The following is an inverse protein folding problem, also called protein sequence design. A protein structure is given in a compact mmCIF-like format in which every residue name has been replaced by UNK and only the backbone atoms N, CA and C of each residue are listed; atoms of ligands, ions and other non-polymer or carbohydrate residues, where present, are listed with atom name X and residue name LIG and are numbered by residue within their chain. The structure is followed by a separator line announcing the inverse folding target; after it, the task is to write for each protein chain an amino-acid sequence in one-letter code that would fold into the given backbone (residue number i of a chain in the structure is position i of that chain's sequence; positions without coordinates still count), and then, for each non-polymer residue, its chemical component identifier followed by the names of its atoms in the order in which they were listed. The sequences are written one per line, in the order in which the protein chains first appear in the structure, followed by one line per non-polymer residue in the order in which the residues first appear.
data_IF_595280853510
#
_entry.id   IF_595280853510
#
_cell.length_a   1.000
_cell.length_b   1.000
_cell.length_c   1.000
_cell.angle_alpha   90.00
_cell.angle_beta   90.00
_cell.angle_gamma   90.00
#
_symmetry.space_group_name_H-M   'P 1'
#
loop_
_entity.id
_entity.type
_entity.pdbx_description
1 polymer ?
#
# COMPACT_ATOMS: atom_id res chain seq x y z
N UNK A 1 18.19 8.04 5.95
CA UNK A 1 18.21 7.16 7.05
C UNK A 1 17.32 7.77 8.25
N UNK A 2 17.48 8.91 8.29
CA UNK A 2 17.27 9.24 9.87
C UNK A 2 16.21 10.04 10.08
N UNK A 3 15.13 9.89 9.16
CA UNK A 3 13.47 10.32 9.15
C UNK A 3 12.28 9.51 9.91
N UNK A 4 12.52 8.15 10.67
CA UNK A 4 11.70 7.42 11.11
C UNK A 4 11.11 8.37 12.22
N UNK A 5 10.38 8.38 12.83
CA UNK A 5 9.82 9.35 13.93
C UNK A 5 10.15 8.50 14.61
N UNK A 6 10.59 8.74 16.01
CA UNK A 6 10.92 8.17 17.40
C UNK A 6 9.62 6.95 17.63
N UNK A 7 8.97 7.33 17.58
CA UNK A 7 7.15 6.70 18.04
C UNK A 7 7.47 5.68 17.22
N UNK A 8 7.97 5.50 15.58
CA UNK A 8 7.58 4.59 14.95
C UNK A 8 8.78 3.41 15.34
N UNK A 9 10.00 4.12 15.49
CA UNK A 9 10.92 3.27 16.25
C UNK A 9 11.33 2.56 17.38
N UNK A 10 10.30 2.89 18.42
CA UNK A 10 9.62 2.76 19.40
C UNK A 10 9.11 1.45 19.72
N UNK A 11 7.62 1.61 18.75
CA UNK A 11 6.98 0.49 18.07
C UNK A 11 7.45 -1.14 17.65
N UNK A 12 8.37 -0.27 16.56
CA UNK A 12 9.20 -1.47 16.17
C UNK A 12 10.49 -2.58 16.46
N UNK A 13 10.74 -1.76 18.04
CA UNK A 13 12.18 -2.65 18.90
C UNK A 13 11.47 -3.82 20.21
N UNK A 14 9.76 -3.59 20.11
CA UNK A 14 9.16 -4.52 20.38
C UNK A 14 8.85 -5.80 19.65
N UNK A 15 9.06 -5.94 18.13
CA UNK A 15 8.06 -6.79 17.44
C UNK A 15 9.22 -7.54 16.56
N UNK A 16 9.58 -8.67 16.49
CA UNK A 16 10.50 -9.50 15.56
C UNK A 16 9.50 -9.10 14.28
N UNK A 17 10.07 -9.07 13.52
CA UNK A 17 10.25 -8.73 11.50
C UNK A 17 8.90 -8.51 11.26
N UNK A 18 8.35 -8.04 10.28
CA UNK A 18 7.23 -8.30 9.49
C UNK A 18 7.35 -9.08 8.47
N UNK A 19 6.93 -9.95 9.17
CA UNK A 19 6.47 -11.55 7.60
C UNK A 19 5.71 -10.93 6.68
N UNK A 20 5.68 -11.07 5.85
CA UNK A 20 4.90 -10.49 4.19
C UNK A 20 5.50 -11.25 2.81
N UNK A 21 4.43 -11.21 2.29
CA UNK A 21 4.37 -12.39 0.53
C UNK A 21 3.99 -11.15 0.15
N UNK A 22 4.33 -11.50 -1.28
CA UNK A 22 4.15 -10.32 -2.66
C UNK A 22 3.57 -11.40 -3.67
N UNK A 23 2.17 -10.57 -3.71
CA UNK A 23 1.46 -11.11 -5.03
C UNK A 23 1.15 -10.67 -6.37
N UNK A 24 2.20 -11.06 -7.48
CA UNK A 24 2.54 -10.47 -8.19
C UNK A 24 4.05 -10.06 -9.10
N UNK A 25 5.05 -10.34 -9.98
CA UNK A 25 5.80 -10.30 -10.66
C UNK A 25 6.25 -8.79 -11.47
N UNK A 26 5.55 -7.86 -11.65
CA UNK A 26 5.44 -6.57 -12.54
C UNK A 26 7.19 -5.88 -11.61
N UNK A 27 7.29 -4.76 -12.19
CA UNK A 27 8.38 -3.58 -11.93
C UNK A 27 7.79 -3.23 -10.45
N UNK A 28 6.69 -3.40 -10.03
CA UNK A 28 6.31 -2.44 -8.50
C UNK A 28 6.23 -3.43 -8.14
N UNK A 29 6.14 -4.85 -8.13
CA UNK A 29 6.16 -5.52 -7.29
C UNK A 29 7.99 -6.02 -6.78
N UNK A 30 8.80 -5.95 -7.44
CA UNK A 30 9.97 -5.34 -7.57
C UNK A 30 10.69 -4.53 -6.43
N UNK A 31 9.90 -3.81 -6.16
CA UNK A 31 9.83 -2.31 -5.86
C UNK A 31 10.23 -2.81 -3.99
N UNK A 32 8.59 -3.79 -3.75
CA UNK A 32 8.89 -4.22 -2.42
C UNK A 32 10.38 -5.38 -1.78
N UNK A 33 10.74 -5.95 -2.80
CA UNK A 33 11.49 -6.45 -2.84
C UNK A 33 12.40 -5.97 -2.18
N UNK A 34 12.67 -4.78 -2.77
CA UNK A 34 14.25 -3.78 -3.05
C UNK A 34 14.05 -3.04 -1.45
N UNK A 35 12.88 -2.80 -0.88
CA UNK A 35 12.36 -2.39 0.37
C UNK A 35 12.74 -3.20 1.59
N UNK A 36 12.69 -4.38 1.37
CA UNK A 36 12.68 -5.72 2.59
C UNK A 36 14.56 -5.72 2.05
N UNK A 37 15.18 -6.22 0.92
CA UNK A 37 16.37 -6.32 1.51
C UNK A 37 16.94 -4.87 1.80
N UNK A 38 16.93 -3.47 1.82
CA UNK A 38 17.16 -2.53 1.87
C UNK A 38 16.94 -2.25 3.85
N UNK A 39 15.95 -2.99 4.26
CA UNK A 39 15.36 -2.71 5.20
C UNK A 39 15.19 -3.83 6.28
N UNK A 40 16.37 -4.86 6.28
CA UNK A 40 15.82 -6.26 6.48
C UNK A 40 15.84 -6.89 8.21
N UNK A 41 15.70 -5.78 8.95
CA UNK A 41 15.44 -5.68 10.48
C UNK A 41 14.68 -5.35 10.50
N UNK A 42 13.66 -5.47 9.39
CA UNK A 42 12.15 -4.79 9.63
C UNK A 42 11.32 -5.26 9.18
N UNK A 43 12.01 -5.96 8.29
CA UNK A 43 10.76 -6.91 6.88
C UNK A 43 11.44 -7.84 6.62
N UNK A 44 10.81 -8.96 6.50
CA UNK A 44 11.09 -10.49 5.88
C UNK A 44 10.05 -10.88 4.86
N UNK A 45 11.02 -11.02 3.62
CA UNK A 45 9.70 -11.54 2.29
C UNK A 45 10.02 -12.91 2.39
N UNK A 46 8.83 -13.66 2.98
CA UNK A 46 8.99 -15.25 3.11
C UNK A 46 8.61 -15.57 1.65
N UNK A 47 7.89 -14.89 0.50
CA UNK A 47 7.66 -15.42 -0.77
C UNK A 47 6.96 -14.45 -1.60
N UNK A 48 7.46 -14.59 -3.24
CA UNK A 48 6.34 -13.81 -4.24
C UNK A 48 5.95 -14.65 -4.92
N UNK A 49 4.32 -14.78 -4.74
CA UNK A 49 3.71 -15.70 -5.56
C UNK A 49 3.92 -14.87 -7.46
N UNK A 50 4.02 -15.95 -8.33
CA UNK A 50 4.35 -15.82 -10.07
C UNK A 50 3.18 -16.34 -10.22
N UNK A 51 2.57 -15.89 -11.53
CA UNK A 51 1.01 -16.98 -12.20
C UNK A 51 1.86 -17.97 -12.83
N UNK A 52 3.63 -18.31 -13.25
CA UNK A 52 3.92 -19.16 -14.30
C UNK A 52 5.53 -19.29 -13.36
N UNK A 53 5.66 -21.04 -13.67
CA UNK A 53 6.90 -21.04 -13.25
C UNK A 53 8.12 -20.39 -13.42
N UNK A 54 8.21 -19.87 -14.95
CA UNK A 54 8.98 -19.56 -15.74
C UNK A 54 9.26 -18.37 -15.21
N UNK A 55 8.35 -17.02 -14.70
CA UNK A 55 8.49 -15.74 -13.98
C UNK A 55 9.13 -16.13 -12.66
N UNK A 56 8.73 -16.94 -11.89
CA UNK A 56 9.37 -17.45 -10.76
C UNK A 56 10.43 -17.60 -10.87
N UNK A 57 11.03 -18.79 -11.37
CA UNK A 57 12.53 -19.44 -11.71
C UNK A 57 13.23 -18.14 -11.72
N UNK A 58 12.84 -17.16 -13.10
CA UNK A 58 13.81 -15.59 -13.44
C UNK A 58 13.99 -14.87 -12.59
N UNK A 59 12.64 -15.03 -11.37
CA UNK A 59 13.04 -13.51 -10.82
C UNK A 59 13.65 -14.56 -9.47
N UNK A 60 13.69 -15.57 -9.72
CA UNK A 60 14.51 -16.77 -7.71
C UNK A 60 15.77 -16.15 -8.14
N UNK A 61 16.53 -16.75 -9.67
CA UNK A 61 17.50 -16.72 -9.55
C UNK A 61 18.40 -15.16 -10.02
N UNK A 62 17.34 -13.91 -10.62
CA UNK A 62 17.90 -12.59 -10.47
C UNK A 62 17.68 -11.73 -8.99
N UNK A 63 16.98 -11.78 -7.94
CA UNK A 63 16.69 -10.99 -6.98
C UNK A 63 17.18 -12.29 -5.68
N UNK A 64 17.40 -13.46 -5.95
CA UNK A 64 17.76 -14.16 -4.65
C UNK A 64 16.84 -14.66 -3.42
N UNK A 65 15.47 -14.65 -4.03
CA UNK A 65 14.54 -14.54 -3.28
C UNK A 65 13.60 -15.76 -3.41
N UNK A 66 12.84 -16.14 -2.50
CA UNK A 66 12.30 -17.46 -2.78
C UNK A 66 10.85 -17.30 -3.23
N UNK A 67 10.51 -17.74 -4.89
CA UNK A 67 9.11 -17.32 -5.26
C UNK A 67 8.33 -18.88 -5.55
N UNK A 68 7.82 -18.56 -5.50
CA UNK A 68 6.28 -20.11 -5.65
C UNK A 68 5.33 -19.64 -6.92
N UNK A 69 4.54 -20.91 -7.43
CA UNK A 69 3.32 -20.64 -7.98
C UNK A 69 2.36 -21.23 -6.88
N UNK A 70 2.41 -21.35 -6.02
CA UNK A 70 1.32 -22.08 -5.01
C UNK A 70 0.86 -20.81 -4.07
N UNK A 71 -0.89 -20.79 -4.12
CA UNK A 71 -1.25 -19.87 -3.26
C UNK A 71 -1.32 -20.01 -1.63
N UNK A 72 -1.49 -21.96 -1.85
CA UNK A 72 -1.20 -22.98 -0.40
C UNK A 72 0.26 -22.36 0.28
N UNK A 73 0.86 -22.78 -0.39
CA UNK A 73 2.42 -21.82 0.07
C UNK A 73 2.67 -20.76 0.53
N UNK A 74 2.06 -19.78 0.28
CA UNK A 74 1.86 -18.69 0.59
C UNK A 74 1.02 -18.51 1.57
N UNK A 75 -0.02 -19.20 1.80
CA UNK A 75 -0.58 -19.04 3.33
C UNK A 75 0.20 -19.88 4.40
N UNK A 76 0.63 -20.86 3.69
CA UNK A 76 0.93 -21.64 4.96
C UNK A 76 2.42 -20.92 5.60
N UNK A 77 2.98 -19.43 4.77
CA UNK A 77 4.21 -19.14 6.09
C UNK A 77 3.19 -17.94 6.93
N UNK A 78 2.03 -17.82 7.01
CA UNK A 78 1.03 -16.69 7.67
C UNK A 78 1.42 -15.76 8.18
N UNK A 79 1.88 -15.21 6.66
CA UNK A 79 2.07 -13.47 6.35
C UNK A 79 1.49 -12.62 7.40
N UNK A 80 2.38 -11.52 8.29
CA UNK A 80 1.47 -10.24 8.30
C UNK A 80 1.16 -9.52 7.49
N UNK A 81 0.86 -9.68 6.35
CA UNK A 81 0.46 -9.14 5.58
C UNK A 81 1.00 -9.41 4.37
N UNK A 82 -0.07 -9.45 3.12
CA UNK A 82 0.14 -9.33 1.50
C UNK A 82 0.32 -8.24 0.69
N UNK A 83 1.44 -8.05 0.09
CA UNK A 83 1.63 -7.00 -1.25
C UNK A 83 1.09 -7.49 -2.31
N UNK A 84 -0.16 -7.11 -2.79
CA UNK A 84 -0.90 -7.10 -4.08
C UNK A 84 -0.49 -6.26 -5.12
N UNK A 85 0.63 -6.48 -5.95
CA UNK A 85 1.28 -5.74 -7.21
C UNK A 85 1.05 -6.35 -7.88
N UNK A 86 -0.34 -6.31 -8.80
CA UNK A 86 -0.73 -6.74 -9.97
C UNK A 86 -1.38 -6.08 -10.60
N UNK A 87 -1.84 -5.97 -12.13
CA UNK A 87 -2.53 -5.12 -13.16
C UNK A 87 -3.65 -4.39 -12.26
N UNK A 88 -4.05 -3.43 -12.93
CA UNK A 88 -4.72 -2.05 -12.08
C UNK A 88 -6.24 -2.86 -12.36
N UNK A 89 -6.50 -3.47 -12.97
CA UNK A 89 -8.40 -4.75 -13.75
C UNK A 89 -8.04 -5.33 -12.68
N UNK A 90 -7.12 -6.07 -12.05
CA UNK A 90 -7.23 -6.93 -11.34
C UNK A 90 -6.88 -6.83 -9.50
N UNK A 91 -6.54 -5.81 -9.49
CA UNK A 91 -6.14 -5.38 -8.22
C UNK A 91 -6.65 -5.32 -6.82
N UNK A 92 -8.47 -5.28 -7.77
CA UNK A 92 -9.46 -5.37 -6.02
C UNK A 92 -10.08 -7.23 -5.97
N UNK A 93 -10.23 -7.37 -7.18
CA UNK A 93 -10.22 -8.94 -6.93
C UNK A 93 -9.33 -10.14 -6.41
N UNK A 94 -8.08 -9.55 -6.68
CA UNK A 94 -6.64 -10.50 -6.30
C UNK A 94 -6.85 -10.10 -4.38
N UNK A 95 -6.98 -8.49 -4.46
CA UNK A 95 -7.50 -8.51 -2.90
C UNK A 95 -8.41 -8.67 -2.03
N UNK A 96 -9.55 -8.71 -2.72
CA UNK A 96 -10.71 -9.54 -1.81
C UNK A 96 -10.37 -11.33 -1.97
N UNK A 97 -9.85 -11.69 -2.81
CA UNK A 97 -9.35 -12.75 -2.60
C UNK A 97 -8.13 -13.30 -1.38
N UNK A 98 -7.83 -12.52 -1.09
CA UNK A 98 -6.52 -12.45 0.01
C UNK A 98 -6.72 -11.88 1.37
N UNK A 99 -8.20 -10.87 1.70
CA UNK A 99 -8.70 -10.17 2.54
C UNK A 99 -9.52 -11.96 3.09
N UNK A 100 -10.22 -12.38 2.12
CA UNK A 100 -11.34 -14.05 2.24
C UNK A 100 -10.32 -15.17 2.94
N UNK A 101 -9.16 -14.97 2.80
CA UNK A 101 -7.74 -16.24 3.86
C UNK A 101 -7.56 -15.44 5.18
N UNK A 102 -8.07 -13.81 5.52
CA UNK A 102 -8.11 -13.73 6.63
C UNK A 102 -6.62 -12.94 6.50
N UNK A 103 -6.16 -12.67 6.06
CA UNK A 103 -4.94 -12.08 5.24
C UNK A 103 -4.41 -10.39 5.68
N UNK A 104 -4.44 -9.54 5.94
CA UNK A 104 -3.77 -8.14 5.75
C UNK A 104 -3.76 -8.12 4.62
N UNK A 105 -4.33 -6.81 3.62
CA UNK A 105 -3.75 -6.42 2.53
C UNK A 105 -3.23 -5.22 2.32
N UNK A 106 -2.18 -4.88 1.72
CA UNK A 106 -1.13 -4.01 1.38
C UNK A 106 -1.49 -3.40 -0.20
N UNK A 107 -2.28 -2.84 -1.19
CA UNK A 107 -2.47 -2.79 -2.58
C UNK A 107 -2.18 -2.00 -3.04
N UNK A 108 -1.23 -2.42 -4.12
CA UNK A 108 -1.10 -1.05 -5.10
C UNK A 108 -2.31 -0.03 -5.77
N UNK A 109 -1.66 0.73 -5.71
CA UNK A 109 -2.69 1.87 -6.65
C UNK A 109 -3.39 1.69 -7.85
N UNK A 110 -4.68 2.12 -8.28
CA UNK A 110 -5.52 2.32 -7.49
C UNK A 110 -5.96 1.11 -6.82
N UNK A 111 -7.00 1.23 -5.92
CA UNK A 111 -7.35 -0.17 -5.01
C UNK A 111 -8.84 -0.58 -6.11
N UNK A 112 -9.41 0.27 -6.91
CA UNK A 112 -9.99 -0.11 -7.34
C UNK A 112 -10.32 0.97 -8.74
N UNK A 113 -11.12 0.46 -9.63
CA UNK A 113 -11.31 1.84 -11.30
C UNK A 113 -12.69 1.97 -11.70
N UNK A 114 -13.32 1.55 -10.64
CA UNK A 114 -15.17 1.90 -10.44
C UNK A 114 -15.53 1.45 -9.56
N UNK A 115 -16.62 2.46 -8.96
CA UNK A 115 -17.24 2.29 -7.79
C UNK A 115 -18.04 1.45 -7.30
N UNK A 116 -18.08 0.06 -8.32
CA UNK A 116 -18.79 -0.87 -7.85
C UNK A 116 -17.71 -1.80 -7.17
N UNK A 117 -16.61 -2.11 -7.80
CA UNK A 117 -15.31 -2.54 -7.22
C UNK A 117 -15.04 -1.92 -5.75
N UNK A 118 -14.83 -0.44 -5.46
CA UNK A 118 -14.80 0.70 -4.33
C UNK A 118 -16.04 0.05 -3.04
N UNK A 119 -17.09 -0.30 -3.80
CA UNK A 119 -18.15 -0.54 -2.83
C UNK A 119 -17.97 -2.17 -2.14
N UNK A 120 -17.64 -2.85 -3.05
CA UNK A 120 -16.88 -3.96 -2.84
C UNK A 120 -15.87 -3.87 -1.72
N UNK A 121 -14.96 -3.72 -2.00
CA UNK A 121 -14.10 -3.29 -1.13
C UNK A 121 -14.28 -2.72 0.51
N UNK A 122 -15.10 -2.17 0.27
CA UNK A 122 -15.62 -0.73 1.52
C UNK A 122 -16.64 -1.58 2.38
N UNK A 123 -17.11 -2.99 1.97
CA UNK A 123 -17.72 -3.95 2.39
C UNK A 123 -17.04 -5.03 3.49
N UNK A 124 -15.81 -4.94 2.07
CA UNK A 124 -14.65 -6.05 3.38
C UNK A 124 -14.08 -5.03 4.54
N UNK A 125 -14.12 -3.93 4.03
CA UNK A 125 -13.56 -3.04 5.58
C UNK A 125 -14.74 -2.81 6.52
N UNK A 126 -15.84 -2.95 6.24
CA UNK A 126 -17.13 -2.52 7.33
C UNK A 126 -17.45 -4.48 7.89
N UNK A 127 -16.85 -4.98 7.56
CA UNK A 127 -16.54 -6.49 8.14
C UNK A 127 -15.37 -6.69 8.78
N UNK A 128 -13.99 -5.56 8.64
CA UNK A 128 -13.38 -5.51 9.92
C UNK A 128 -12.40 -6.39 9.01
N UNK A 129 -12.02 -6.43 7.64
CA UNK A 129 -11.21 -6.83 7.19
C UNK A 129 -9.91 -5.82 7.13
N UNK A 130 -8.96 -6.07 7.26
CA UNK A 130 -8.12 -4.96 6.97
C UNK A 130 -7.09 -4.79 5.39
N UNK A 131 -7.31 -3.73 4.54
CA UNK A 131 -6.93 -3.30 3.42
C UNK A 131 -6.12 -1.61 3.69
N UNK A 132 -4.91 -1.57 3.26
CA UNK A 132 -4.27 -0.49 3.47
C UNK A 132 -3.80 -0.12 1.65
N UNK A 133 -4.17 0.88 1.52
CA UNK A 133 -3.73 1.43 -0.06
C UNK A 133 -2.42 2.09 0.08
N UNK A 134 -1.33 1.48 -0.94
CA UNK A 134 -0.30 2.45 -0.70
C UNK A 134 0.01 3.22 -1.67
N UNK A 135 -1.06 4.38 -0.84
CA UNK A 135 -0.87 5.89 -1.56
C UNK A 135 0.05 6.80 -0.47
N UNK A 136 1.57 6.81 -1.03
CA UNK A 136 2.97 7.32 -0.79
C UNK A 136 2.76 8.49 -0.74
N UNK A 137 2.27 9.15 -1.20
CA UNK A 137 2.59 11.06 -2.04
C UNK A 137 2.17 11.68 -0.48
N UNK A 138 0.87 11.20 -0.01
CA UNK A 138 0.89 11.73 1.86
C UNK A 138 1.79 11.39 3.07
N UNK A 139 3.08 10.69 3.06
CA UNK A 139 4.12 10.34 3.58
C UNK A 139 5.76 10.94 3.17
N UNK A 140 5.65 11.56 2.11
CA UNK A 140 6.59 12.40 1.67
C UNK A 140 7.04 13.36 2.82
N UNK A 141 8.24 13.82 2.77
CA UNK A 141 8.28 15.25 4.05
C UNK A 141 8.00 15.86 3.92
N UNK A 142 8.09 16.58 2.61
CA UNK A 142 7.65 17.89 2.33
C UNK A 142 5.96 18.02 2.25
N UNK A 143 5.52 16.85 1.99
CA UNK A 143 4.18 17.07 1.89
C UNK A 143 3.38 16.85 3.64
N UNK A 144 4.26 16.41 4.64
CA UNK A 144 4.01 15.76 5.67
C UNK A 144 4.71 17.25 6.43
N UNK A 145 5.36 18.02 5.82
CA UNK A 145 5.66 19.57 6.54
C UNK A 145 4.33 20.52 5.87
N UNK A 146 4.27 20.63 4.72
CA UNK A 146 3.13 21.32 4.40
C UNK A 146 1.73 21.31 5.61
N UNK A 147 1.28 19.85 5.65
CA UNK A 147 0.20 19.80 6.02
C UNK A 147 0.30 19.97 7.58
N UNK A 148 1.67 19.76 8.05
CA UNK A 148 1.65 20.50 9.56
C UNK A 148 1.73 21.73 9.78
N UNK A 149 2.12 22.93 8.53
CA UNK A 149 2.10 23.96 8.78
C UNK A 149 0.41 24.27 8.91
N UNK A 150 -0.34 24.05 8.15
CA UNK A 150 -2.17 24.01 7.97
C UNK A 150 -2.40 23.59 8.69
N UNK A 151 -1.95 22.77 9.84
CA UNK A 151 -3.06 21.86 10.77
C UNK A 151 -2.75 22.87 12.26
N UNK A 152 -1.48 23.32 12.24
CA UNK A 152 -1.28 24.67 13.10
C UNK A 152 -1.48 26.26 12.97
N UNK A 153 -2.49 26.13 12.07
CA UNK A 153 -2.99 27.18 11.45
C UNK A 153 -1.99 28.29 11.15
N UNK A 154 -0.89 27.81 11.07
CA UNK A 154 -0.12 28.93 10.48
C UNK A 154 -0.16 29.57 8.87
N UNK A 155 -0.84 29.14 8.20
CA UNK A 155 -1.44 29.69 6.91
C UNK A 155 -3.09 29.90 6.90
N UNK A 156 -3.63 30.19 8.00
CA UNK A 156 -4.87 30.30 8.04
C UNK A 156 -5.81 29.02 7.29
N UNK A 157 -7.25 29.13 7.58
CA UNK A 157 -7.95 28.19 6.56
C UNK A 157 -7.24 27.99 5.08
N UNK A 158 -7.66 27.10 5.06
CA UNK A 158 -7.44 26.65 3.32
C UNK A 158 -9.01 26.46 2.25
N UNK A 159 -8.36 27.67 1.97
CA UNK A 159 -9.78 28.04 0.72
C UNK A 159 -9.80 27.44 -0.49
N UNK A 160 -8.33 27.07 -0.78
CA UNK A 160 -8.29 26.91 -2.27
C UNK A 160 -6.68 25.83 -2.52
N UNK A 161 -6.48 24.57 -3.10
CA UNK A 161 -5.44 23.83 -3.55
C UNK A 161 -5.11 23.75 -4.99
N UNK A 162 -3.92 23.94 -5.13
CA UNK A 162 -3.67 23.43 -6.64
C UNK A 162 -2.70 22.52 -6.84
N UNK A 163 -2.83 21.55 -7.11
CA UNK A 163 -1.68 20.31 -7.20
C UNK A 163 -1.31 20.11 -8.66
N UNK A 164 -0.09 20.17 -8.39
CA UNK A 164 0.86 19.99 -10.06
C UNK A 164 1.92 19.02 -9.92
N UNK A 165 1.90 18.29 -8.87
CA UNK A 165 2.68 17.18 -8.34
C UNK A 165 2.28 15.60 -8.96
N UNK A 166 1.46 15.41 -8.92
CA UNK A 166 0.96 14.04 -9.36
C UNK A 166 -0.16 14.65 -10.17
N UNK A 167 -0.72 12.56 -10.74
CA UNK A 167 -1.56 12.73 -11.79
C UNK A 167 -2.71 11.99 -10.89
N UNK A 168 -4.07 11.91 -11.95
CA UNK A 168 -4.93 11.22 -11.51
C UNK A 168 -5.17 10.96 -9.82
N UNK A 169 -5.88 9.97 -9.57
CA UNK A 169 -6.21 9.70 -7.95
C UNK A 169 -5.13 10.41 -7.14
N UNK A 170 -3.50 10.04 -7.38
CA UNK A 170 -2.78 10.90 -6.36
C UNK A 170 -3.27 12.45 -6.26
N UNK A 171 -3.48 13.11 -7.13
CA UNK A 171 -3.22 14.59 -7.11
C UNK A 171 -5.02 15.02 -6.06
N UNK A 172 -5.90 13.89 -6.42
CA UNK A 172 -7.52 14.15 -5.96
C UNK A 172 -7.22 13.72 -4.64
N UNK A 173 -6.20 12.57 -3.82
CA UNK A 173 -5.67 12.06 -3.05
C UNK A 173 -5.38 13.89 -1.82
N UNK A 174 -4.26 14.46 -2.05
CA UNK A 174 -3.96 15.01 -1.84
C UNK A 174 -4.28 16.64 -1.74
N UNK A 175 -5.56 16.89 -2.90
CA UNK A 175 -5.99 18.18 -2.56
C UNK A 175 -7.14 17.74 -1.47
N UNK A 176 -8.12 16.42 -1.40
CA UNK A 176 -8.91 16.50 -0.03
C UNK A 176 -7.47 16.52 1.38
N UNK A 177 -6.55 16.15 1.30
CA UNK A 177 -5.76 15.93 2.23
C UNK A 177 -5.67 17.50 2.81
N UNK A 178 -5.26 18.16 2.00
CA UNK A 178 -4.67 19.40 1.93
C UNK A 178 -5.82 20.54 2.32
N UNK A 179 -6.98 19.88 2.00
CA UNK A 179 -8.20 20.77 1.75
C UNK A 179 -8.98 20.15 3.41
N UNK A 180 -8.39 19.18 3.86
CA UNK A 180 -9.50 18.50 5.60
C UNK A 180 -10.60 17.96 4.94
N UNK A 181 -10.87 17.09 3.68
CA UNK A 181 -12.36 17.22 3.12
C UNK A 181 -12.05 15.52 3.75
N UNK A 182 -13.84 15.77 4.58
CA UNK A 182 -13.51 14.30 5.40
C UNK A 182 -14.07 13.02 4.20
N UNK A 183 -14.48 11.82 4.82
CA UNK A 183 -15.20 11.19 3.95
C UNK A 183 -16.65 11.49 4.46
N UNK A 184 -17.38 11.38 2.89
CA UNK A 184 -18.73 11.49 2.80
C UNK A 184 -19.53 13.07 2.43
N UNK A 185 -18.13 13.75 2.85
CA UNK A 185 -18.74 15.41 2.15
C UNK A 185 -18.77 15.50 0.80
N UNK A 186 -20.00 16.12 0.45
CA UNK A 186 -20.39 16.56 -0.90
C UNK A 186 -19.30 17.23 -1.67
N UNK A 187 -18.96 17.18 -2.65
CA UNK A 187 -17.81 17.78 -3.84
C UNK A 187 -19.13 18.35 -4.63
N UNK A 188 -19.21 19.46 -4.93
CA UNK A 188 -19.38 20.27 -6.03
C UNK A 188 -18.77 20.87 -7.19
N UNK A 189 -19.10 20.52 -8.56
CA UNK A 189 -18.24 20.99 -9.63
C UNK A 189 -19.25 22.29 -9.74
N UNK A 190 -18.03 23.41 -10.07
CA UNK A 190 -19.15 24.67 -10.34
C UNK A 190 -17.97 25.49 -11.61
#
# INVERSE_FOLDING_TARGET
MRYMTEGLRERCILRSKYHFIIIGSGWRALYYVRVAKALPEIFSLDAMYCRTQEKADLIAGQYQIHTTTSIEECVAYKPDFAVVAVKKDAICDVSMEWLDRGITVLSETPAALDMDSLNKLYSYYKCGKKQVVAEQYREYPNIKASLKLINEGIIGDVSCVNVSLAHEYHGISLIRVFLGVNPGEKLSLI
#
